data_IF_090732822367
#
_entry.id   IF_090732822367
#
_cell.length_a   1.000
_cell.length_b   1.000
_cell.length_c   1.000
_cell.angle_alpha   90.00
_cell.angle_beta   90.00
_cell.angle_gamma   90.00
#
_symmetry.space_group_name_H-M   'P 1'
#
loop_
_entity.id
_entity.type
_entity.pdbx_description
1 polymer ?
#
# COMPACT_ATOMS: atom_id res chain seq x y z
N UNK A 1 1.06 -18.18 -38.27
CA UNK A 1 0.87 -18.05 -37.70
C UNK A 1 1.11 -17.31 -37.05
N UNK A 2 1.43 -17.54 -36.84
CA UNK A 2 1.08 -17.35 -36.09
C UNK A 2 1.38 -16.38 -35.38
N UNK A 3 1.01 -16.67 -35.11
CA UNK A 3 0.75 -16.50 -34.91
C UNK A 3 1.09 -15.54 -33.86
N UNK A 4 0.63 -16.18 -33.64
CA UNK A 4 0.51 -15.45 -32.72
C UNK A 4 0.50 -15.27 -31.95
N UNK A 5 0.52 -15.32 -32.05
CA UNK A 5 1.21 -14.60 -31.06
C UNK A 5 0.71 -14.06 -30.78
N UNK A 6 1.21 -14.27 -30.97
CA UNK A 6 0.79 -13.41 -30.15
C UNK A 6 0.78 -13.22 -29.48
N UNK A 7 0.44 -13.42 -29.03
CA UNK A 7 0.33 -12.61 -28.50
C UNK A 7 1.08 -12.90 -27.57
N UNK A 8 1.33 -12.72 -27.47
CA UNK A 8 1.62 -12.83 -27.05
C UNK A 8 1.74 -11.82 -25.92
N UNK A 9 2.42 -11.47 -25.80
CA UNK A 9 2.54 -10.91 -25.56
C UNK A 9 1.56 -10.41 -24.60
N UNK A 10 0.70 -10.19 -24.87
CA UNK A 10 0.28 -9.96 -24.08
C UNK A 10 0.44 -10.41 -22.74
N UNK A 11 1.10 -10.83 -22.45
CA UNK A 11 1.16 -11.35 -21.59
C UNK A 11 1.23 -10.77 -20.55
N UNK A 12 2.41 -9.77 -21.08
CA UNK A 12 3.17 -9.12 -20.15
C UNK A 12 2.43 -8.09 -19.77
N UNK A 13 1.29 -7.84 -20.25
CA UNK A 13 0.86 -7.20 -20.16
C UNK A 13 -0.04 -7.22 -18.83
N UNK A 14 0.20 -8.34 -18.80
CA UNK A 14 -0.71 -8.98 -17.64
C UNK A 14 -0.25 -8.74 -16.43
N UNK A 15 1.27 -8.34 -16.73
CA UNK A 15 1.56 -8.64 -15.55
C UNK A 15 1.12 -7.71 -14.74
N UNK A 16 0.63 -7.62 -13.53
CA UNK A 16 0.50 -6.64 -12.82
C UNK A 16 1.55 -5.95 -12.19
N UNK A 17 1.42 -4.18 -11.94
CA UNK A 17 2.71 -4.00 -11.30
C UNK A 17 2.47 -4.10 -9.86
N UNK A 18 3.47 -4.68 -9.04
CA UNK A 18 3.47 -4.72 -7.83
C UNK A 18 4.43 -4.10 -7.14
N UNK A 19 4.19 -2.87 -6.65
CA UNK A 19 5.49 -2.54 -6.05
C UNK A 19 5.70 -2.34 -3.95
N UNK A 20 6.53 -2.91 -3.38
CA UNK A 20 6.56 -3.13 -2.34
C UNK A 20 6.76 -1.39 -1.78
N UNK A 21 6.27 -1.45 -1.05
CA UNK A 21 6.70 0.13 -0.09
C UNK A 21 7.35 -0.06 1.44
N UNK A 22 7.27 -1.32 1.49
CA UNK A 22 7.86 -1.56 2.47
C UNK A 22 8.14 -3.39 2.74
N UNK A 23 8.53 -3.69 4.02
CA UNK A 23 8.01 -4.72 3.90
C UNK A 23 6.76 -5.90 4.12
N UNK A 24 5.97 -4.71 4.68
CA UNK A 24 4.40 -5.38 4.85
C UNK A 24 3.25 -4.90 3.58
N UNK A 25 3.83 -3.48 3.37
CA UNK A 25 2.98 -2.96 2.49
C UNK A 25 3.33 -3.07 1.16
N UNK A 26 2.39 -3.21 0.02
CA UNK A 26 2.37 -3.10 -1.51
C UNK A 26 1.59 -2.36 -2.11
N UNK A 27 1.97 -2.18 -3.42
CA UNK A 27 0.50 -1.28 -4.05
C UNK A 27 1.07 -2.57 -5.71
N UNK A 28 -0.58 -2.83 -6.09
CA UNK A 28 -0.61 -3.54 -6.47
C UNK A 28 -2.01 -2.92 -7.79
N UNK A 29 -1.47 -2.53 -8.88
CA UNK A 29 -2.51 -1.87 -10.01
C UNK A 29 -3.61 -3.15 -10.21
N UNK A 30 -3.28 -4.21 -9.76
CA UNK A 30 -4.77 -5.27 -10.00
C UNK A 30 -5.35 -5.40 -8.84
N UNK A 31 -5.09 -4.71 -7.39
CA UNK A 31 -5.92 -4.69 -6.14
C UNK A 31 -6.32 -3.50 -5.57
N UNK A 32 -7.73 -3.59 -5.30
CA UNK A 32 -7.85 -1.79 -4.27
C UNK A 32 -7.68 -0.95 -5.01
N UNK A 33 -7.70 -1.02 -6.88
CA UNK A 33 -7.20 -0.07 -7.28
C UNK A 33 -6.25 0.83 -7.50
N UNK A 34 -5.31 -0.04 -6.82
CA UNK A 34 -4.00 0.56 -6.77
C UNK A 34 -3.51 0.98 -5.74
N UNK A 35 -4.48 0.76 -4.62
CA UNK A 35 -4.29 1.63 -3.36
C UNK A 35 -3.18 0.90 -2.27
N UNK A 36 -2.71 1.00 -1.39
CA UNK A 36 -1.56 0.53 -0.62
C UNK A 36 -2.38 -0.98 0.00
N UNK A 37 -2.00 -1.97 0.10
CA UNK A 37 -2.57 -3.13 1.12
C UNK A 37 -1.19 -3.80 1.68
N UNK A 38 -1.80 -4.21 2.69
CA UNK A 38 -1.11 -5.14 3.33
C UNK A 38 -0.62 -6.57 2.23
N UNK A 39 0.44 -6.62 2.37
CA UNK A 39 1.09 -7.64 1.81
C UNK A 39 0.65 -9.12 1.84
N UNK A 40 -0.42 -9.49 0.63
CA UNK A 40 -1.03 -11.20 0.70
C UNK A 40 -2.39 -10.78 0.91
N UNK A 41 -2.88 -9.26 1.12
CA UNK A 41 -3.96 -9.21 1.05
C UNK A 41 -4.97 -8.15 0.91
N UNK A 42 -6.18 -7.90 0.99
CA UNK A 42 -7.14 -6.98 0.36
C UNK A 42 -7.26 -5.78 1.41
N UNK A 43 -6.57 -6.11 2.67
CA UNK A 43 -6.71 -5.19 3.76
C UNK A 43 -5.94 -3.75 2.94
N UNK A 44 -6.60 -2.68 3.42
CA UNK A 44 -6.25 -1.05 2.73
C UNK A 44 -5.62 -0.30 3.87
N UNK A 45 -4.42 -0.12 3.91
CA UNK A 45 -3.79 0.72 4.63
C UNK A 45 -4.57 1.61 5.31
N UNK A 46 -5.17 2.45 4.69
CA UNK A 46 -5.51 3.77 4.91
C UNK A 46 -6.78 3.66 6.06
N UNK A 47 -7.02 2.17 5.69
CA UNK A 47 -8.40 1.90 6.44
C UNK A 47 -7.88 1.15 8.13
N UNK A 48 -6.91 0.76 8.05
CA UNK A 48 -5.80 0.32 9.41
C UNK A 48 -5.43 1.82 9.81
N UNK A 49 -5.04 2.76 9.22
CA UNK A 49 -4.57 4.41 9.60
C UNK A 49 -6.21 5.06 10.37
N UNK A 50 -6.75 4.68 9.52
CA UNK A 50 -8.29 5.26 10.03
C UNK A 50 -8.34 5.00 11.42
N UNK A 51 -8.50 3.35 11.80
CA UNK A 51 -8.74 2.63 12.89
C UNK A 51 -7.43 3.70 13.95
N UNK A 52 -6.09 3.41 13.58
CA UNK A 52 -5.50 4.22 14.43
C UNK A 52 -5.76 5.62 14.75
N UNK A 53 -6.23 6.41 13.89
CA UNK A 53 -6.25 7.64 14.07
C UNK A 53 -7.81 7.56 14.91
N UNK A 54 -8.57 6.39 15.46
CA UNK A 54 -9.86 6.76 16.15
C UNK A 54 -8.97 6.03 17.63
N UNK A 55 -7.83 5.81 17.78
CA UNK A 55 -7.17 5.66 18.78
C UNK A 55 -7.39 4.63 19.03
N UNK A 56 -8.00 3.29 18.37
CA UNK A 56 -8.28 1.81 18.82
C UNK A 56 -6.77 1.42 19.15
N UNK A 57 -6.50 0.73 19.76
CA UNK A 57 -5.49 0.19 20.29
C UNK A 57 -4.72 -0.97 19.42
N UNK A 58 -3.83 -0.88 19.57
CA UNK A 58 -3.23 -2.02 18.30
C UNK A 58 -3.40 -3.14 18.41
N UNK A 59 -3.91 -4.22 19.19
CA UNK A 59 -3.94 -5.06 19.80
C UNK A 59 -5.52 -5.42 19.50
N UNK A 60 -6.30 -4.38 19.08
CA UNK A 60 -7.69 -4.66 19.27
C UNK A 60 -8.10 -4.60 17.42
N UNK A 61 -6.75 -4.07 16.77
CA UNK A 61 -6.75 -3.86 15.61
C UNK A 61 -6.37 -5.05 14.62
N UNK A 62 -5.65 -5.88 15.47
CA UNK A 62 -5.24 -6.82 14.90
C UNK A 62 -6.40 -8.05 15.35
N UNK A 63 -6.73 -8.09 16.05
CA UNK A 63 -8.01 -8.69 16.21
C UNK A 63 -8.56 -8.48 14.98
N UNK A 64 -9.29 -7.54 15.22
CA UNK A 64 -10.05 -7.08 13.78
C UNK A 64 -10.05 -8.15 12.87
N UNK A 65 -8.87 -7.73 12.07
CA UNK A 65 -8.26 -8.66 11.12
C UNK A 65 -7.77 -10.24 11.35
N UNK A 66 -8.29 -10.03 12.27
CA UNK A 66 -7.64 -11.69 12.73
C UNK A 66 -6.55 -11.82 12.18
N UNK A 67 -5.67 -11.26 12.86
CA UNK A 67 -4.51 -11.60 12.84
C UNK A 67 -4.02 -11.37 11.31
N UNK A 68 -4.50 -11.26 10.41
CA UNK A 68 -3.76 -10.62 8.94
C UNK A 68 -2.66 -9.39 8.71
N UNK A 69 -2.70 -8.77 10.05
CA UNK A 69 -2.47 -7.28 9.99
C UNK A 69 -1.61 -7.58 11.26
N UNK A 70 -0.65 -7.64 11.27
CA UNK A 70 0.73 -7.87 12.27
C UNK A 70 0.78 -6.14 12.95
N UNK A 71 1.48 -6.36 14.47
CA UNK A 71 2.03 -5.00 14.71
C UNK A 71 3.01 -4.53 14.16
N UNK A 72 4.17 -5.04 13.49
CA UNK A 72 4.74 -4.87 12.61
C UNK A 72 4.33 -3.75 11.71
N UNK A 73 3.52 -4.34 10.86
CA UNK A 73 2.57 -3.86 9.88
C UNK A 73 1.86 -2.76 10.08
N UNK A 74 1.65 -2.57 10.96
CA UNK A 74 0.92 -1.14 11.69
C UNK A 74 1.72 -0.42 11.72
N UNK A 75 2.67 -0.82 12.36
CA UNK A 75 4.03 0.36 12.50
C UNK A 75 4.85 0.81 11.17
N UNK A 76 4.67 0.02 10.58
CA UNK A 76 5.14 0.36 9.16
C UNK A 76 4.42 1.04 8.58
N UNK A 77 2.55 1.20 8.79
CA UNK A 77 1.67 1.78 8.28
C UNK A 77 1.70 3.18 8.58
N UNK A 78 2.17 3.59 9.96
CA UNK A 78 2.25 4.77 10.60
C UNK A 78 3.55 5.29 9.95
N UNK A 79 4.40 4.30 10.01
CA UNK A 79 5.98 5.26 9.41
C UNK A 79 5.66 6.01 7.99
N UNK A 80 5.29 4.82 7.31
CA UNK A 80 5.30 5.11 5.54
C UNK A 80 4.48 6.76 5.44
N UNK A 81 3.42 6.44 6.36
CA UNK A 81 2.01 7.46 6.72
C UNK A 81 3.18 9.11 7.17
N UNK A 82 4.34 8.76 7.83
CA UNK A 82 4.48 10.10 8.25
C UNK A 82 5.74 10.60 7.29
N UNK A 83 6.24 9.84 6.63
CA UNK A 83 7.41 9.84 5.60
C UNK A 83 6.56 10.64 4.44
N UNK A 84 5.25 10.38 4.27
CA UNK A 84 4.64 10.83 3.09
C UNK A 84 4.26 12.39 3.29
N UNK A 85 4.12 12.62 4.16
CA UNK A 85 3.22 13.85 4.97
C UNK A 85 4.43 15.27 5.55
N UNK A 86 5.75 14.16 5.43
CA UNK A 86 7.29 14.89 5.84
C UNK A 86 7.34 15.23 4.26
N UNK A 87 7.57 14.15 3.63
CA UNK A 87 7.89 14.72 2.23
C UNK A 87 6.93 15.76 1.57
N UNK A 88 5.84 15.51 1.65
CA UNK A 88 5.11 16.23 1.15
C UNK A 88 5.06 17.87 1.76
N UNK A 89 5.66 17.99 3.01
CA UNK A 89 5.39 19.30 3.30
C UNK A 89 6.41 19.73 3.58
N UNK A 90 7.12 19.07 2.90
CA UNK A 90 8.79 19.84 2.36
C UNK A 90 9.53 19.72 1.15
N UNK A 91 7.96 19.34 0.23
CA UNK A 91 8.18 19.16 -1.24
C UNK A 91 8.70 19.85 -2.03
N UNK A 92 7.70 19.82 -3.06
CA UNK A 92 7.61 21.01 -3.85
C UNK A 92 7.29 22.20 -3.18
N UNK A 93 6.47 22.27 -2.16
CA UNK A 93 5.97 23.42 -1.77
C UNK A 93 7.16 24.45 -1.47
N UNK A 94 8.18 24.13 -1.24
CA UNK A 94 9.30 25.02 -0.93
C UNK A 94 9.31 25.45 -1.97
N UNK A 95 8.95 24.74 -2.63
CA UNK A 95 9.84 25.69 -3.97
C UNK A 95 9.24 26.90 -3.67
N UNK A 96 8.97 26.72 -3.60
CA UNK A 96 8.13 28.18 -3.81
C UNK A 96 8.85 28.88 -3.46
N UNK A 97 8.89 28.99 -3.23
CA UNK A 97 9.55 29.75 -2.15
C UNK A 97 9.10 29.90 -2.47
N UNK A 98 9.16 29.79 -1.89
CA UNK A 98 9.15 30.97 -1.57
C UNK A 98 8.42 30.91 -1.99
#
# INVERSE_FOLDING_TARGET
MSTKRAARPKARRQRRRVEALGRYIVVDAGICHGQPTFRGTRVLVADVLAQVARGMAWEAIIEEWRGTVSAGAIGEAVHLAREALVTRLAGPTRMTGS
#
